data_IF_446602161740
#
_entry.id   IF_446602161740
#
_cell.length_a   1.000
_cell.length_b   1.000
_cell.length_c   1.000
_cell.angle_alpha   90.00
_cell.angle_beta   90.00
_cell.angle_gamma   90.00
#
_symmetry.space_group_name_H-M   'P 1'
#
loop_
_entity.id
_entity.type
_entity.pdbx_description
1 polymer ?
#
# COMPACT_ATOMS: atom_id res chain seq x y z
N UNK A 1 -6.36 -59.47 -9.91
CA UNK A 1 -6.05 -58.71 -10.45
C UNK A 1 -5.56 -57.14 -10.23
N UNK A 2 -4.03 -56.62 -10.44
CA UNK A 2 -3.99 -55.41 -9.80
C UNK A 2 -3.84 -54.36 -10.66
N UNK A 3 -4.70 -53.53 -10.76
CA UNK A 3 -4.41 -52.43 -11.32
C UNK A 3 -3.80 -51.34 -11.11
N UNK A 4 -2.41 -50.98 -11.79
CA UNK A 4 -1.36 -49.97 -11.69
C UNK A 4 -1.92 -49.15 -12.42
N UNK A 5 -2.04 -47.93 -11.49
CA UNK A 5 -2.76 -46.49 -12.03
C UNK A 5 -1.34 -45.85 -12.63
N UNK A 6 -1.11 -45.41 -14.20
CA UNK A 6 -0.25 -44.67 -15.09
C UNK A 6 -0.15 -43.09 -14.76
N UNK A 7 1.13 -43.19 -13.93
CA UNK A 7 1.40 -42.17 -13.16
C UNK A 7 2.18 -41.11 -14.25
N UNK A 8 1.09 -40.36 -14.86
CA UNK A 8 1.65 -39.30 -16.44
C UNK A 8 1.74 -37.76 -15.84
N UNK A 9 2.11 -37.77 -14.47
CA UNK A 9 1.83 -36.20 -14.31
C UNK A 9 3.34 -35.78 -14.31
N UNK A 10 4.34 -36.03 -14.77
CA UNK A 10 5.67 -35.10 -15.11
C UNK A 10 5.69 -34.66 -16.53
N UNK A 11 4.89 -34.22 -17.10
CA UNK A 11 4.36 -33.46 -18.35
C UNK A 11 4.34 -32.11 -18.49
N UNK A 12 3.96 -31.26 -17.14
CA UNK A 12 3.69 -30.24 -16.92
C UNK A 12 5.03 -29.17 -16.96
N UNK A 13 5.81 -29.56 -16.82
CA UNK A 13 7.41 -28.54 -16.80
C UNK A 13 7.40 -27.99 -18.27
N UNK A 14 6.64 -27.30 -19.21
CA UNK A 14 7.13 -26.82 -20.40
C UNK A 14 8.71 -27.36 -20.96
N UNK A 15 9.11 -27.23 -22.27
CA UNK A 15 10.31 -27.25 -22.77
C UNK A 15 10.84 -26.07 -22.12
N UNK A 16 12.67 -26.24 -22.32
CA UNK A 16 13.31 -25.05 -21.90
C UNK A 16 13.29 -23.70 -22.70
N UNK A 17 12.94 -24.61 -24.62
CA UNK A 17 12.89 -23.51 -25.22
C UNK A 17 11.64 -22.94 -25.45
N UNK A 18 10.38 -23.20 -24.26
CA UNK A 18 9.29 -22.39 -24.05
C UNK A 18 9.16 -21.35 -23.05
N UNK A 19 10.41 -21.73 -22.33
CA UNK A 19 10.27 -20.97 -20.82
C UNK A 19 10.72 -19.07 -21.46
N UNK A 20 9.59 -19.04 -21.38
CA UNK A 20 9.66 -17.29 -21.57
C UNK A 20 10.44 -16.79 -20.17
N UNK A 21 11.69 -15.87 -20.40
CA UNK A 21 12.41 -15.23 -19.34
C UNK A 21 11.17 -14.82 -18.30
N UNK A 22 10.95 -15.17 -17.29
CA UNK A 22 10.31 -14.30 -16.43
C UNK A 22 11.12 -12.96 -16.26
N UNK A 23 10.32 -12.08 -16.29
CA UNK A 23 10.69 -10.84 -15.36
C UNK A 23 10.59 -10.65 -14.23
N UNK A 24 12.24 -10.20 -13.59
CA UNK A 24 12.48 -10.21 -12.38
C UNK A 24 11.22 -9.25 -11.48
N UNK A 25 10.74 -9.50 -10.85
CA UNK A 25 10.03 -8.52 -9.92
C UNK A 25 10.67 -7.43 -9.37
N UNK A 26 10.13 -6.06 -9.36
CA UNK A 26 10.31 -4.94 -8.93
C UNK A 26 10.48 -4.99 -7.57
N UNK A 27 11.57 -4.95 -6.90
CA UNK A 27 11.60 -4.83 -5.20
C UNK A 27 12.13 -3.30 -4.94
N UNK A 28 11.35 -2.77 -3.69
CA UNK A 28 11.66 -1.49 -3.29
C UNK A 28 11.10 -1.18 -1.88
N UNK A 29 10.50 0.14 -1.67
CA UNK A 29 9.59 0.72 -0.77
C UNK A 29 8.76 1.72 -1.35
N UNK A 30 7.60 1.95 -0.86
CA UNK A 30 6.65 2.80 -0.51
C UNK A 30 6.35 3.30 0.93
N UNK A 31 6.47 4.74 0.61
CA UNK A 31 7.02 5.75 1.43
C UNK A 31 5.38 6.29 1.71
N UNK A 32 4.70 5.97 2.56
CA UNK A 32 3.13 6.61 2.72
C UNK A 32 3.07 7.63 3.62
N UNK A 33 2.43 8.79 3.20
CA UNK A 33 2.35 10.11 3.90
C UNK A 33 0.90 10.38 4.91
N UNK A 34 0.90 10.20 5.35
CA UNK A 34 -1.11 10.18 6.01
C UNK A 34 -1.71 9.02 5.99
N UNK A 35 -1.38 7.99 6.75
CA UNK A 35 -2.04 6.50 6.95
C UNK A 35 -3.36 7.00 7.94
N UNK A 36 -3.01 8.08 8.55
CA UNK A 36 -4.23 8.38 9.59
C UNK A 36 -4.57 10.10 8.98
N UNK A 37 -5.96 10.48 8.63
CA UNK A 37 -6.31 11.80 8.84
C UNK A 37 -5.45 12.63 9.75
N UNK A 38 -5.52 12.39 10.91
CA UNK A 38 -5.02 13.14 12.23
C UNK A 38 -3.25 13.71 12.21
N UNK A 39 -2.85 12.68 11.63
CA UNK A 39 -1.44 12.37 11.39
C UNK A 39 -1.09 12.51 10.02
N UNK A 40 -0.94 13.84 9.07
CA UNK A 40 -0.31 14.11 7.91
C UNK A 40 1.22 13.76 7.29
N UNK A 41 1.52 14.20 8.67
CA UNK A 41 3.48 14.64 8.87
C UNK A 41 3.80 12.86 8.71
N UNK A 42 3.18 11.99 9.45
CA UNK A 42 4.10 10.31 9.77
C UNK A 42 3.74 10.02 8.53
N UNK A 43 5.64 9.54 8.02
CA UNK A 43 5.47 8.44 6.80
C UNK A 43 5.80 7.14 7.14
N UNK A 44 5.20 6.39 6.92
CA UNK A 44 5.55 4.89 7.23
C UNK A 44 6.31 4.18 6.15
N UNK A 45 7.23 3.53 6.06
CA UNK A 45 7.88 2.67 5.12
C UNK A 45 6.74 1.61 5.03
N UNK A 46 6.89 1.08 4.06
CA UNK A 46 5.89 -0.47 3.40
C UNK A 46 7.17 -1.14 2.55
N UNK A 47 7.85 -2.10 2.67
CA UNK A 47 9.19 -2.76 1.19
C UNK A 47 7.63 -3.98 0.57
N UNK A 48 7.89 -3.64 -0.35
CA UNK A 48 7.27 -3.92 -1.65
C UNK A 48 7.78 -4.69 -2.41
N UNK A 49 7.01 -5.74 -3.47
CA UNK A 49 7.35 -6.18 -4.55
C UNK A 49 6.06 -5.73 -5.54
N UNK A 50 6.58 -5.47 -6.76
CA UNK A 50 5.55 -5.39 -7.82
C UNK A 50 5.92 -6.24 -8.93
N UNK A 51 4.63 -6.35 -9.79
CA UNK A 51 4.73 -7.41 -11.07
C UNK A 51 3.40 -6.40 -12.15
N UNK A 52 4.08 -6.76 -13.19
CA UNK A 52 3.10 -5.70 -14.38
C UNK A 52 2.62 -6.69 -14.98
N UNK A 53 1.16 -6.72 -14.81
CA UNK A 53 0.23 -7.48 -15.08
C UNK A 53 -0.50 -7.36 -16.76
N UNK A 54 -0.14 -6.34 -17.06
CA UNK A 54 -0.91 -5.72 -18.88
C UNK A 54 0.72 -5.74 -19.35
N UNK A 55 1.98 -5.78 -19.42
CA UNK A 55 2.88 -5.34 -20.21
C UNK A 55 3.50 -6.56 -20.84
N UNK A 56 2.92 -6.35 -22.18
CA UNK A 56 4.11 -6.67 -23.51
C UNK A 56 5.49 -6.78 -23.00
N UNK A 57 5.71 -8.15 -22.65
CA UNK A 57 7.30 -8.34 -22.05
C UNK A 57 8.41 -7.39 -22.62
N UNK A 58 8.15 -7.07 -24.31
CA UNK A 58 8.93 -6.06 -25.23
C UNK A 58 8.86 -4.21 -24.35
N UNK A 59 7.92 -4.45 -23.17
CA UNK A 59 7.85 -2.65 -22.94
C UNK A 59 8.21 -2.50 -21.79
N UNK A 60 8.06 -3.72 -20.48
CA UNK A 60 8.14 -3.36 -19.16
C UNK A 60 9.26 -2.70 -18.91
N UNK A 61 8.84 -1.82 -17.91
CA UNK A 61 10.09 -0.93 -17.96
C UNK A 61 9.95 -0.58 -16.19
N UNK A 62 10.23 -1.51 -16.08
CA UNK A 62 10.68 -1.65 -14.39
C UNK A 62 12.06 -1.33 -13.88
N UNK A 63 12.60 -1.81 -14.58
CA UNK A 63 14.22 -1.45 -14.73
C UNK A 63 14.62 0.28 -13.93
N UNK A 64 13.62 1.09 -14.48
CA UNK A 64 13.46 2.79 -14.89
C UNK A 64 12.84 3.14 -13.47
N UNK A 65 11.87 2.09 -12.54
CA UNK A 65 11.24 2.76 -11.59
C UNK A 65 12.39 2.86 -10.46
N UNK A 66 11.54 4.21 -9.68
CA UNK A 66 12.77 3.99 -8.52
C UNK A 66 12.90 3.26 -7.03
N UNK A 67 13.67 3.14 -6.29
CA UNK A 67 13.95 2.08 -5.58
C UNK A 67 13.01 2.44 -4.07
N UNK A 68 12.05 3.83 -4.57
CA UNK A 68 11.27 4.07 -3.33
C UNK A 68 10.17 5.12 -4.03
N UNK A 69 9.01 4.89 -3.86
CA UNK A 69 7.92 5.98 -4.45
C UNK A 69 7.51 6.10 -2.66
N UNK A 70 7.52 7.45 -3.16
CA UNK A 70 6.66 8.84 -2.17
C UNK A 70 5.06 8.68 -3.02
N UNK A 71 4.14 8.34 -1.55
CA UNK A 71 2.69 8.25 -2.16
C UNK A 71 1.83 8.76 -0.96
N UNK A 72 0.82 9.40 -1.50
CA UNK A 72 0.36 9.98 -0.23
C UNK A 72 -0.97 9.96 -0.50
N UNK A 73 -2.54 9.50 0.21
CA UNK A 73 -3.49 9.07 0.32
C UNK A 73 -4.41 10.67 -0.17
N UNK A 74 -5.57 10.22 -0.64
CA UNK A 74 -6.07 11.50 -0.66
C UNK A 74 -7.37 11.23 0.15
N UNK A 75 -7.06 11.48 1.27
CA UNK A 75 -8.39 11.29 2.40
C UNK A 75 -9.63 12.47 2.46
N UNK A 76 -9.85 13.27 1.55
CA UNK A 76 -10.50 14.15 1.38
C UNK A 76 -11.67 14.09 0.27
N UNK A 77 -11.52 12.62 -0.43
CA UNK A 77 -12.66 12.36 -1.33
C UNK A 77 -12.92 10.78 -1.70
N UNK A 78 -13.89 10.71 -1.45
CA UNK A 78 -14.71 9.31 -2.08
C UNK A 78 -13.89 9.03 -3.20
N UNK A 79 -13.26 8.33 -4.24
CA UNK A 79 -12.92 8.21 -5.77
C UNK A 79 -12.67 7.05 -6.20
N UNK A 80 -12.82 6.06 -5.23
CA UNK A 80 -12.21 4.92 -5.39
C UNK A 80 -12.91 4.16 -6.61
N UNK A 81 -14.11 4.11 -6.89
CA UNK A 81 -14.90 3.48 -7.71
C UNK A 81 -14.55 4.14 -8.83
N UNK A 82 -14.73 5.74 -8.94
CA UNK A 82 -14.27 6.28 -10.19
C UNK A 82 -13.10 6.25 -11.32
N UNK A 83 -11.83 6.27 -10.26
CA UNK A 83 -10.62 5.44 -10.66
C UNK A 83 -10.90 4.23 -11.57
N UNK A 84 -11.47 3.09 -10.15
CA UNK A 84 -11.79 1.26 -11.31
C UNK A 84 -12.42 1.48 -11.99
N UNK A 85 -13.36 2.29 -12.23
CA UNK A 85 -14.29 3.04 -13.54
C UNK A 85 -13.29 3.22 -14.76
N UNK A 86 -12.97 4.57 -14.47
CA UNK A 86 -11.85 4.82 -15.26
C UNK A 86 -10.68 3.90 -16.03
N UNK A 87 -10.28 3.53 -14.63
CA UNK A 87 -9.03 2.48 -15.62
C UNK A 87 -9.74 1.04 -16.32
N UNK A 88 -10.81 0.59 -16.13
CA UNK A 88 -11.46 -0.80 -17.27
C UNK A 88 -11.75 0.28 -18.04
N UNK A 89 -12.19 1.41 -18.59
CA UNK A 89 -12.20 2.19 -19.51
C UNK A 89 -11.23 2.46 -20.64
N UNK A 90 -10.04 3.12 -19.94
CA UNK A 90 -8.44 3.42 -20.62
C UNK A 90 -7.31 2.32 -20.73
N UNK A 91 -7.36 1.25 -19.89
CA UNK A 91 -7.16 0.19 -19.71
C UNK A 91 -5.16 0.91 -19.89
N UNK A 92 -4.97 1.48 -18.66
CA UNK A 92 -3.61 2.00 -18.49
C UNK A 92 -2.64 0.75 -18.30
N UNK A 93 -1.44 0.51 -18.05
CA UNK A 93 -0.52 -0.09 -17.62
C UNK A 93 -0.92 -0.08 -16.05
N UNK A 94 -0.78 -1.66 -15.80
CA UNK A 94 -1.00 -1.66 -14.32
C UNK A 94 0.17 -2.83 -13.77
N UNK A 95 -0.14 -2.69 -12.93
CA UNK A 95 0.90 -3.67 -11.55
C UNK A 95 0.06 -3.71 -10.47
N UNK A 96 0.28 -4.74 -9.95
CA UNK A 96 0.45 -5.48 -8.67
C UNK A 96 1.71 -5.82 -7.65
N UNK A 97 0.80 -5.14 -6.77
CA UNK A 97 1.77 -4.94 -5.26
C UNK A 97 1.48 -5.78 -4.20
N UNK A 98 2.69 -6.45 -3.35
CA UNK A 98 2.36 -7.40 -2.69
C UNK A 98 3.60 -6.93 -1.49
N UNK A 99 3.55 -7.37 -0.23
CA UNK A 99 4.21 -7.17 0.81
C UNK A 99 5.34 -7.97 0.56
N UNK A 100 6.41 -7.41 0.79
CA UNK A 100 7.72 -8.20 0.76
C UNK A 100 7.70 -8.85 1.86
N UNK A 101 8.79 -9.97 0.97
CA UNK A 101 9.09 -11.17 2.29
C UNK A 101 10.70 -10.55 3.12
N UNK A 102 10.66 -9.91 4.09
CA UNK A 102 11.24 -9.56 4.17
C UNK A 102 12.56 -10.73 5.60
N UNK A 103 13.52 -10.91 5.30
CA UNK A 103 15.13 -12.16 6.22
C UNK A 103 14.74 -11.68 7.84
N UNK A 104 14.04 -11.01 8.33
CA UNK A 104 14.14 -10.82 9.15
C UNK A 104 12.14 -11.05 9.90
N UNK A 105 11.82 -12.19 10.86
CA UNK A 105 10.74 -12.56 10.51
C UNK A 105 9.67 -11.09 11.50
N UNK A 106 10.16 -10.64 11.99
CA UNK A 106 9.56 -9.84 13.34
C UNK A 106 9.65 -8.47 12.04
N UNK A 107 10.35 -8.04 11.71
CA UNK A 107 10.03 -7.23 10.58
C UNK A 107 9.19 -7.59 8.93
N UNK A 108 9.91 -8.56 8.98
CA UNK A 108 8.51 -9.08 7.95
C UNK A 108 6.91 -8.85 8.51
N UNK A 109 6.72 -9.44 9.98
CA UNK A 109 5.11 -9.36 10.38
C UNK A 109 4.77 -8.14 9.93
N UNK A 110 5.63 -6.96 10.84
CA UNK A 110 5.40 -5.43 10.68
C UNK A 110 5.41 -4.88 9.26
N UNK A 111 5.63 -5.16 8.00
CA UNK A 111 5.63 -4.92 7.05
C UNK A 111 3.86 -5.57 6.21
N UNK A 112 4.11 -6.92 6.49
CA UNK A 112 2.30 -7.32 6.12
C UNK A 112 1.71 -6.72 6.63
N UNK A 113 1.56 -6.81 7.80
CA UNK A 113 0.76 -6.47 8.55
C UNK A 113 0.82 -4.23 8.44
N UNK A 114 1.52 -3.82 8.32
CA UNK A 114 1.27 -2.21 7.67
C UNK A 114 0.74 -2.37 6.30
N UNK A 115 1.52 -3.38 5.52
CA UNK A 115 0.61 -3.30 3.66
C UNK A 115 -0.79 -3.56 4.13
N UNK A 116 -1.10 -4.50 4.60
CA UNK A 116 -2.41 -4.95 5.19
C UNK A 116 -3.71 -3.78 5.37
N UNK A 117 -2.66 -3.20 6.18
CA UNK A 117 -3.40 -1.83 6.91
C UNK A 117 -3.48 -0.77 6.09
N UNK A 118 -2.60 -0.44 5.15
CA UNK A 118 -2.42 0.25 4.07
C UNK A 118 -4.25 0.13 2.96
N UNK A 119 -4.06 -1.38 2.69
CA UNK A 119 -4.96 -1.67 1.53
C UNK A 119 -6.70 -1.48 2.16
N UNK A 120 -6.60 -1.56 3.55
CA UNK A 120 -8.06 -1.77 4.29
C UNK A 120 -8.24 -0.40 4.14
N UNK A 121 -7.28 0.90 4.95
CA UNK A 121 -7.37 2.14 4.79
C UNK A 121 -7.84 2.55 3.52
N UNK A 122 -7.44 1.86 2.31
CA UNK A 122 -8.00 2.60 1.16
C UNK A 122 -9.57 2.43 0.85
N UNK A 123 -9.52 1.34 1.32
CA UNK A 123 -10.54 -0.02 1.16
C UNK A 123 -11.80 0.90 1.38
N UNK A 124 -11.57 0.93 3.08
CA UNK A 124 -12.54 1.20 3.80
C UNK A 124 -13.27 2.60 3.62
N UNK A 125 -12.31 3.87 3.50
CA UNK A 125 -12.33 5.14 3.21
C UNK A 125 -12.60 5.59 1.59
N UNK A 126 -12.80 4.59 0.70
CA UNK A 126 -12.92 3.94 -0.75
C UNK A 126 -12.11 5.67 -1.78
N UNK A 127 -10.98 5.85 -0.79
CA UNK A 127 -9.69 6.60 -1.33
C UNK A 127 -8.69 5.57 -2.24
N UNK A 128 -7.88 6.39 -2.60
CA UNK A 128 -6.38 6.11 -3.26
C UNK A 128 -5.12 6.51 -2.92
N UNK A 129 -4.35 6.03 -2.71
CA UNK A 129 -2.89 6.94 -2.62
C UNK A 129 -1.78 6.71 -4.28
N UNK A 130 -1.71 8.36 -4.39
CA UNK A 130 -0.46 8.90 -5.34
C UNK A 130 0.43 9.00 -4.99
N UNK A 131 1.12 7.55 -5.92
CA UNK A 131 2.71 8.25 -6.12
C UNK A 131 3.15 9.18 -7.20
N UNK A 132 4.32 9.92 -7.11
CA UNK A 132 4.70 11.32 -8.67
C UNK A 132 5.92 10.24 -8.77
N UNK A 133 6.27 10.24 -10.03
CA UNK A 133 7.55 9.60 -10.23
C UNK A 133 9.02 10.29 -10.27
N UNK A 134 8.31 11.82 -9.55
CA UNK A 134 9.75 12.95 -9.27
C UNK A 134 10.78 12.85 -9.88
N UNK A 135 10.03 12.82 -11.57
CA UNK A 135 11.08 13.26 -12.78
C UNK A 135 10.42 14.74 -13.25
N UNK A 136 11.29 15.77 -13.72
CA UNK A 136 11.11 17.28 -14.34
C UNK A 136 10.42 17.14 -15.62
N UNK A 137 10.35 15.61 -15.91
CA UNK A 137 10.22 15.38 -17.71
C UNK A 137 8.73 15.43 -17.85
N UNK A 138 8.36 15.21 -16.85
CA UNK A 138 6.29 15.05 -16.90
C UNK A 138 5.93 15.38 -15.99
N UNK A 139 4.96 16.65 -15.52
CA UNK A 139 4.28 17.07 -14.56
C UNK A 139 2.93 16.00 -14.66
N UNK A 140 2.74 15.50 -13.18
CA UNK A 140 1.81 14.95 -13.00
C UNK A 140 1.87 13.58 -13.81
N UNK A 141 2.72 13.02 -14.27
CA UNK A 141 3.63 11.83 -14.72
C UNK A 141 3.39 10.64 -12.85
N UNK A 142 2.79 9.77 -12.61
CA UNK A 142 3.00 8.81 -11.09
C UNK A 142 2.32 7.59 -11.86
N UNK A 143 1.70 7.08 -10.38
CA UNK A 143 0.91 5.91 -10.57
C UNK A 143 -0.17 6.31 -9.30
N UNK A 144 -1.48 5.51 -9.76
CA UNK A 144 -2.16 5.47 -8.73
C UNK A 144 -2.60 4.15 -8.07
N UNK A 145 -2.48 4.23 -6.72
CA UNK A 145 -2.39 2.81 -6.20
C UNK A 145 -3.84 2.72 -5.32
N UNK A 146 -4.63 1.84 -5.55
CA UNK A 146 -5.63 1.52 -5.09
C UNK A 146 -5.91 -0.01 -4.72
N UNK A 147 -6.49 -0.11 -3.55
CA UNK A 147 -6.84 -1.85 -3.32
C UNK A 147 -7.54 -2.60 -4.04
N UNK A 148 -7.20 -3.68 -4.24
CA UNK A 148 -8.26 -5.12 -4.67
C UNK A 148 -9.15 -5.24 -4.20
N UNK A 149 -10.45 -5.37 -4.96
CA UNK A 149 -11.72 -5.67 -4.24
C UNK A 149 -11.93 -6.75 -3.84
N UNK A 150 -10.93 -7.45 -3.72
CA UNK A 150 -10.87 -9.34 -3.03
C UNK A 150 -10.08 -9.23 -2.53
N UNK A 151 -9.37 -8.92 -2.05
CA UNK A 151 -7.85 -9.19 -1.31
C UNK A 151 -7.09 -7.86 -0.57
N UNK A 152 -6.94 -7.72 0.89
CA UNK A 152 -6.06 -6.94 1.27
C UNK A 152 -4.70 -7.17 1.49
N UNK A 153 -4.65 -8.15 0.84
CA UNK A 153 -2.82 -8.82 0.45
C UNK A 153 -2.47 -8.07 -0.69
N UNK A 154 -2.81 -7.39 -1.47
CA UNK A 154 -3.05 -6.93 -2.65
C UNK A 154 -3.23 -5.56 -3.02
N UNK A 155 -2.59 -4.55 -3.49
CA UNK A 155 -2.34 -3.47 -3.82
C UNK A 155 -2.37 -3.34 -5.73
N UNK A 156 -2.77 -2.41 -6.63
CA UNK A 156 -3.25 -2.57 -7.70
C UNK A 156 -2.40 -1.11 -8.23
N UNK A 157 -1.60 -0.99 -8.89
CA UNK A 157 -1.20 0.30 -9.58
C UNK A 157 -1.56 0.49 -11.03
N UNK A 158 -1.98 1.85 -11.06
CA UNK A 158 -2.20 2.01 -12.76
C UNK A 158 -0.88 2.61 -13.21
N UNK A 159 -0.30 2.69 -14.17
CA UNK A 159 0.40 3.56 -14.25
C UNK A 159 0.73 5.09 -15.00
N UNK A 160 1.23 5.81 -15.19
CA UNK A 160 0.95 6.87 -15.74
C UNK A 160 2.38 7.24 -16.51
N UNK A 161 3.06 7.06 -17.54
CA UNK A 161 4.67 7.21 -17.69
C UNK A 161 4.90 8.47 -18.43
N UNK A 162 3.67 8.71 -19.48
CA UNK A 162 3.89 9.50 -20.04
C UNK A 162 2.56 10.82 -20.65
N UNK A 163 1.71 10.10 -19.13
CA UNK A 163 0.41 10.93 -19.46
C UNK A 163 0.02 11.53 -17.83
N UNK A 164 -0.43 12.49 -17.93
CA UNK A 164 -0.29 13.46 -16.48
C UNK A 164 -1.78 12.34 -15.74
N UNK A 165 -2.38 12.24 -14.44
CA UNK A 165 -3.55 11.88 -13.85
C UNK A 165 -4.90 12.62 -14.41
N UNK A 166 -5.52 11.81 -14.34
CA UNK A 166 -7.31 12.16 -14.68
C UNK A 166 -7.41 13.41 -13.67
N UNK A 167 -7.90 14.36 -14.30
CA UNK A 167 -8.63 15.90 -14.09
C UNK A 167 -9.20 16.00 -12.77
N UNK A 168 -10.35 14.33 -12.41
CA UNK A 168 -11.26 14.37 -11.42
C UNK A 168 -9.89 14.03 -9.64
N UNK A 169 -8.64 13.74 -10.02
CA UNK A 169 -7.52 13.17 -9.39
C UNK A 169 -7.19 14.38 -9.05
N UNK A 170 -6.86 15.42 -10.15
CA UNK A 170 -6.07 16.55 -10.35
C UNK A 170 -7.35 17.96 -9.40
N UNK A 171 -8.01 17.66 -9.08
CA UNK A 171 -9.02 18.76 -8.65
C UNK A 171 -9.14 17.82 -6.98
N UNK A 172 -8.81 16.71 -6.85
CA UNK A 172 -9.25 16.24 -5.00
C UNK A 172 -7.52 16.00 -4.42
N UNK A 173 -6.49 16.45 -5.25
CA UNK A 173 -5.33 16.69 -4.65
C UNK A 173 -5.35 18.27 -4.20
N UNK A 174 -5.50 18.78 -2.89
CA UNK A 174 -4.94 20.41 -2.91
C UNK A 174 -3.83 20.14 -3.38
N UNK A 175 -3.80 20.73 -4.87
CA UNK A 175 -2.66 21.54 -4.90
C UNK A 175 -1.93 21.96 -3.84
N UNK A 176 -0.77 21.80 -3.36
CA UNK A 176 0.81 22.38 -2.86
C UNK A 176 0.94 23.05 -4.26
N UNK A 177 0.98 24.26 -4.52
CA UNK A 177 1.71 25.21 -5.10
C UNK A 177 2.62 26.36 -4.28
N UNK A 178 3.38 26.44 -3.83
CA UNK A 178 3.95 27.44 -3.83
C UNK A 178 4.74 27.67 -2.07
N UNK A 179 5.55 27.55 -1.79
CA UNK A 179 6.36 29.46 -1.83
C UNK A 179 7.32 29.31 -3.28
N UNK A 180 6.56 30.15 -4.02
CA UNK A 180 7.31 31.04 -5.11
C UNK A 180 7.85 31.95 -4.66
N UNK A 181 8.88 32.25 -4.81
CA UNK A 181 9.34 33.73 -4.44
C UNK A 181 9.07 34.55 -5.84
N UNK A 182 8.03 35.96 -5.45
CA UNK A 182 9.23 36.76 -5.93
C UNK A 182 9.14 38.03 -4.70
N UNK A 183 10.24 38.62 -4.28
CA UNK A 183 10.34 39.99 -3.77
C UNK A 183 10.41 41.29 -4.68
N UNK A 184 9.13 41.76 -5.39
CA UNK A 184 9.48 43.27 -5.68
C UNK A 184 9.75 44.68 -4.96
N UNK A 185 11.63 44.90 -5.61
CA UNK A 185 11.73 45.97 -4.51
C UNK A 185 11.02 46.93 -5.25
N UNK A 186 10.35 47.67 -4.11
CA UNK A 186 9.69 49.10 -4.45
C UNK A 186 10.35 49.87 -3.47
N UNK A 187 11.70 50.53 -4.20
CA UNK A 187 12.46 51.21 -3.54
C UNK A 187 11.42 52.93 -3.39
N UNK A 188 11.47 53.43 -2.04
CA UNK A 188 10.94 54.76 -1.95
C UNK A 188 11.97 55.24 -0.85
N UNK A 189 11.95 56.35 -0.88
CA UNK A 189 13.34 56.77 -0.73
C UNK A 189 13.11 57.84 0.75
N UNK A 190 14.27 58.13 1.53
CA UNK A 190 14.30 58.42 2.70
C UNK A 190 13.53 60.09 3.07
N UNK A 191 13.29 60.34 3.72
CA UNK A 191 13.31 61.88 4.30
C UNK A 191 13.56 61.55 5.43
N UNK A 192 14.42 62.45 6.26
CA UNK A 192 14.86 62.38 7.76
C UNK A 192 13.96 63.57 8.44
N UNK A 193 13.55 63.08 9.84
CA UNK A 193 13.40 64.04 10.81
C UNK A 193 13.90 63.60 12.41
N UNK A 194 15.11 64.64 12.53
CA UNK A 194 15.18 64.04 14.21
C UNK A 194 14.81 65.15 15.02
N UNK A 195 14.33 64.45 16.43
CA UNK A 195 14.34 64.67 17.66
C UNK A 195 14.90 63.69 19.03
N UNK A 196 15.69 63.87 19.37
CA UNK A 196 16.39 64.63 20.44
C UNK A 196 14.80 64.21 22.06
N UNK A 197 15.69 63.34 22.84
CA UNK A 197 15.10 63.35 24.04
C UNK A 197 15.31 62.11 24.63
N UNK A 198 15.95 62.28 26.04
CA UNK A 198 16.43 61.32 27.20
C UNK A 198 15.82 60.59 27.91
N UNK A 199 15.89 59.47 28.80
CA UNK A 199 15.89 59.05 30.13
C UNK A 199 16.21 57.99 30.45
N UNK A 200 17.28 57.53 31.00
CA UNK A 200 17.83 56.65 32.24
C UNK A 200 16.75 55.59 32.65
N UNK A 201 17.65 55.02 32.55
CA UNK A 201 17.55 53.48 34.36
C UNK A 201 16.68 51.92 33.66
N UNK A 202 16.86 50.51 34.12
CA UNK A 202 18.32 50.27 34.78
C UNK A 202 17.61 49.26 34.83
N UNK A 203 18.52 48.11 34.86
CA UNK A 203 18.91 46.57 35.62
C UNK A 203 17.71 45.31 35.52
N UNK A 204 17.61 44.13 35.95
CA UNK A 204 19.01 42.93 36.15
C UNK A 204 18.80 41.66 35.56
N UNK A 205 19.69 41.22 35.11
CA UNK A 205 20.34 40.10 35.77
C UNK A 205 19.44 38.69 35.83
N UNK A 206 19.79 37.60 35.30
CA UNK A 206 20.12 36.29 36.28
C UNK A 206 20.65 35.51 35.31
N UNK A 207 22.15 34.96 35.01
CA UNK A 207 22.59 33.96 36.40
C UNK A 207 21.84 32.39 35.52
N UNK A 208 22.18 31.52 34.68
CA UNK A 208 23.44 30.74 34.84
C UNK A 208 22.95 29.76 35.57
N UNK A 209 23.20 28.13 35.15
CA UNK A 209 23.35 27.16 36.39
C UNK A 209 23.69 25.82 35.42
N UNK A 210 24.77 25.57 35.37
CA UNK A 210 25.58 24.39 34.35
C UNK A 210 26.15 23.23 35.75
N UNK A 211 25.56 22.28 35.64
CA UNK A 211 26.66 21.19 36.56
C UNK A 211 26.37 20.07 36.20
N UNK A 212 27.48 19.27 35.51
CA UNK A 212 28.95 19.11 36.15
C UNK A 212 28.62 17.32 36.38
N UNK A 213 29.68 16.50 35.82
CA UNK A 213 29.53 15.03 36.03
C UNK A 213 30.00 14.04 37.21
N UNK A 214 29.91 13.22 37.11
CA UNK A 214 31.37 12.68 37.56
C UNK A 214 30.78 10.94 37.80
N UNK A 215 32.24 10.36 37.67
CA UNK A 215 32.62 9.21 36.92
C UNK A 215 32.41 8.52 38.02
N UNK A 216 33.22 6.87 37.71
CA UNK A 216 34.05 5.67 38.46
C UNK A 216 32.50 4.16 39.86
N UNK A 217 32.63 3.47 39.64
CA UNK A 217 33.48 2.16 39.46
C UNK A 217 32.81 1.35 40.43
N UNK A 218 32.69 0.13 40.08
CA UNK A 218 32.64 -1.29 40.59
C UNK A 218 32.47 -1.55 42.17
N UNK A 219 32.72 -2.98 43.20
CA UNK A 219 31.99 -4.17 42.56
C UNK A 219 31.51 -4.74 44.19
N UNK A 220 30.78 -5.77 43.61
CA UNK A 220 30.54 -7.24 44.35
C UNK A 220 29.58 -7.27 45.57
N UNK A 221 28.81 -8.27 45.55
CA UNK A 221 28.40 -9.12 46.85
C UNK A 221 27.68 -9.16 48.04
N UNK A 222 26.84 -10.40 48.23
CA UNK A 222 25.95 -10.48 49.50
C UNK A 222 24.52 -9.55 49.78
N UNK A 223 23.82 -10.30 50.22
CA UNK A 223 23.65 -11.79 50.61
C UNK A 223 21.60 -12.24 50.70
N UNK A 224 21.45 -13.42 50.42
CA UNK A 224 20.13 -13.84 51.15
C UNK A 224 19.95 -13.79 52.34
N UNK A 225 18.31 -13.82 53.20
CA UNK A 225 17.85 -15.17 52.79
C UNK A 225 16.23 -14.74 53.36
N UNK A 226 15.52 -15.81 52.88
CA UNK A 226 14.22 -16.25 53.39
C UNK A 226 13.27 -15.21 53.37
N UNK A 227 12.27 -15.20 52.15
CA UNK A 227 10.64 -15.61 52.86
C UNK A 227 9.52 -16.40 51.76
N UNK A 228 9.00 -17.52 52.02
CA UNK A 228 7.94 -18.08 51.39
C UNK A 228 6.47 -17.40 51.02
N UNK A 229 6.45 -17.16 50.15
CA UNK A 229 4.64 -16.81 50.33
C UNK A 229 4.43 -16.24 48.47
N UNK A 230 4.13 -17.44 48.22
CA UNK A 230 2.74 -17.65 46.89
C UNK A 230 2.09 -16.21 46.75
N UNK A 231 2.62 -15.81 44.93
CA UNK A 231 1.03 -15.58 43.84
C UNK A 231 1.82 -16.69 42.78
N UNK A 232 1.20 -17.75 42.48
CA UNK A 232 1.12 -18.12 41.15
C UNK A 232 0.27 -16.59 40.38
N UNK A 233 0.81 -16.32 39.45
CA UNK A 233 -0.34 -16.06 38.30
C UNK A 233 -0.25 -16.36 36.95
N UNK A 234 -1.48 -16.95 37.32
CA UNK A 234 -2.18 -18.40 36.34
C UNK A 234 -1.96 -17.77 34.79
N UNK A 235 -1.78 -18.23 34.10
CA UNK A 235 -1.78 -18.37 32.26
C UNK A 235 -3.59 -18.92 32.59
N UNK A 236 -4.11 -17.96 32.30
CA UNK A 236 -5.95 -18.48 31.66
C UNK A 236 -5.44 -18.24 29.69
N UNK A 237 -6.09 -20.06 29.62
CA UNK A 237 -5.84 -20.24 28.50
C UNK A 237 -7.68 -20.69 28.00
N UNK A 238 -8.30 -19.31 27.20
CA UNK A 238 -9.49 -19.34 27.32
C UNK A 238 -9.78 -20.88 25.78
N UNK A 239 -10.32 -21.70 26.59
CA UNK A 239 -11.21 -22.84 26.07
C UNK A 239 -12.26 -22.69 25.57
N UNK A 240 -12.34 -23.08 24.46
CA UNK A 240 -14.14 -23.18 24.07
C UNK A 240 -15.21 -23.56 24.76
N UNK A 241 -16.08 -23.61 25.60
CA UNK A 241 -17.48 -23.98 25.98
C UNK A 241 -17.83 -24.95 25.07
N UNK A 242 -18.25 -26.04 24.85
CA UNK A 242 -19.03 -27.04 24.21
C UNK A 242 -20.20 -27.34 25.27
N UNK A 243 -21.39 -27.12 24.55
CA UNK A 243 -22.34 -27.01 25.28
C UNK A 243 -23.69 -28.22 25.14
N UNK A 244 -23.65 -29.42 26.07
CA UNK A 244 -24.59 -29.77 25.54
C UNK A 244 -25.77 -29.67 25.71
N UNK A 245 -26.71 -29.73 24.62
CA UNK A 245 -27.69 -29.70 24.35
C UNK A 245 -28.71 -30.78 24.41
N UNK A 246 -29.07 -31.69 25.52
CA UNK A 246 -29.86 -32.57 25.25
C UNK A 246 -31.50 -32.07 24.83
N UNK A 247 -31.91 -32.62 23.28
CA UNK A 247 -33.33 -32.47 23.13
C UNK A 247 -33.45 -33.61 22.80
N UNK A 248 -34.18 -34.70 22.97
CA UNK A 248 -34.55 -36.09 22.53
C UNK A 248 -36.08 -35.35 21.21
N UNK A 249 -36.05 -36.23 20.08
CA UNK A 249 -36.74 -36.90 18.97
C UNK A 249 -37.32 -35.75 18.15
N UNK A 250 -36.52 -35.26 16.67
CA UNK A 250 -37.65 -35.62 15.75
C UNK A 250 -36.96 -36.22 14.48
N UNK A 251 -37.16 -37.47 14.07
CA UNK A 251 -36.77 -37.77 12.67
C UNK A 251 -37.50 -37.21 11.63
N UNK A 252 -36.48 -36.53 10.61
CA UNK A 252 -36.35 -36.13 9.28
C UNK A 252 -35.69 -35.98 8.49
N UNK A 253 -35.35 -36.40 7.25
CA UNK A 253 -34.98 -36.67 6.01
C UNK A 253 -34.00 -35.72 5.84
N UNK A 254 -32.81 -35.87 5.88
CA UNK A 254 -31.75 -34.82 4.58
C UNK A 254 -31.35 -36.04 3.49
N UNK A 255 -31.78 -35.24 2.39
CA UNK A 255 -31.40 -35.55 1.07
C UNK A 255 -30.00 -34.74 0.57
N UNK A 256 -29.28 -35.85 -0.21
CA UNK A 256 -27.89 -34.58 0.05
C UNK A 256 -28.15 -33.67 -1.33
N UNK A 257 -27.42 -32.50 -1.56
CA UNK A 257 -27.56 -31.43 -2.21
C UNK A 257 -26.41 -32.24 -3.49
N UNK A 258 -27.08 -32.91 -4.55
CA UNK A 258 -26.51 -33.06 -5.86
C UNK A 258 -26.04 -31.43 -6.63
N UNK A 259 -24.54 -31.62 -6.67
CA UNK A 259 -24.15 -30.95 -7.65
C UNK A 259 -25.12 -30.84 -9.00
N UNK A 260 -25.64 -29.84 -9.34
CA UNK A 260 -26.20 -29.61 -10.61
C UNK A 260 -25.55 -29.07 -11.71
N UNK A 261 -25.27 -29.62 -12.89
CA UNK A 261 -24.47 -29.57 -13.68
C UNK A 261 -24.25 -28.33 -14.49
N UNK A 262 -23.78 -27.40 -14.77
CA UNK A 262 -23.48 -25.84 -15.49
C UNK A 262 -23.48 -27.07 -16.93
N UNK A 263 -24.62 -27.17 -17.57
CA UNK A 263 -24.78 -27.50 -19.52
C UNK A 263 -25.44 -26.61 -19.58
N UNK A 264 -25.02 -25.46 -20.13
CA UNK A 264 -25.47 -24.52 -20.86
C UNK A 264 -25.05 -23.26 -22.08
N UNK A 265 -24.89 -24.76 -23.18
CA UNK A 265 -24.15 -24.54 -24.69
C UNK A 265 -25.62 -23.87 -25.39
N UNK A 266 -25.22 -22.34 -25.32
CA UNK A 266 -26.22 -21.18 -26.66
C UNK A 266 -24.86 -20.72 -27.53
N UNK A 267 -25.49 -21.41 -28.50
CA UNK A 267 -24.89 -21.48 -29.79
C UNK A 267 -25.01 -20.56 -30.45
N UNK A 268 -24.30 -19.30 -31.06
CA UNK A 268 -24.70 -18.35 -31.96
C UNK A 268 -24.54 -18.40 -33.43
N UNK A 269 -25.64 -18.73 -33.88
CA UNK A 269 -25.91 -19.58 -35.29
C UNK A 269 -24.98 -18.58 -36.09
N UNK A 270 -23.99 -18.77 -37.00
CA UNK A 270 -23.45 -17.30 -37.87
C UNK A 270 -24.04 -17.93 -39.02
N UNK A 271 -24.83 -16.77 -39.20
CA UNK A 271 -25.65 -16.38 -40.74
C UNK A 271 -23.89 -16.28 -41.76
N UNK A 272 -23.95 -17.18 -42.48
CA UNK A 272 -23.15 -16.62 -43.13
C UNK A 272 -24.06 -16.28 -44.74
N UNK A 273 -24.00 -15.00 -44.78
CA UNK A 273 -24.41 -13.88 -46.36
C UNK A 273 -23.37 -13.97 -47.36
N UNK A 274 -23.98 -14.95 -47.90
CA UNK A 274 -23.25 -14.88 -49.51
C UNK A 274 -23.49 -14.20 -50.11
N UNK A 275 -22.30 -13.03 -50.56
CA UNK A 275 -22.64 -11.94 -51.42
C UNK A 275 -22.24 -12.62 -52.81
N UNK A 276 -23.06 -12.63 -53.66
CA UNK A 276 -22.77 -13.19 -55.21
C UNK A 276 -22.08 -11.85 -55.70
N UNK A 277 -21.27 -11.88 -56.11
CA UNK A 277 -20.91 -10.86 -57.16
C UNK A 277 -20.98 -11.61 -58.66
N UNK A 278 -21.78 -10.71 -59.65
CA UNK A 278 -21.16 -10.69 -60.66
C UNK A 278 -20.22 -10.25 -61.26
N UNK A 279 -19.14 -11.26 -62.12
CA UNK A 279 -18.51 -10.55 -63.17
C UNK A 279 -18.82 -9.93 -64.54
N UNK A 280 -18.55 -8.46 -65.01
CA UNK A 280 -18.48 -8.20 -66.34
C UNK A 280 -16.79 -8.40 -66.72
#
# INVERSE_FOLDING_TARGET
MVYRLPTHLESFVPPPSAQVPQSRPWRGALIISGMRASDKGSNQEIRITAVETDGDNTRSRMDLWPQQFFARIVHEQVILQDVQAWVRHNNPPLCTFIADRLRDPNGNTVNQTNFRSLSRILFDSQTIAIASWNTDKIEGAGMIIYPSQNSSALLVGALFLYAPFPDFIMNAAPLSPGIISPSPRHQYPQHAASSSGPYTSSSRHHQTSSSQRHATGHPASQSDPTNPGLRHDQYRYIMPRTVPSNYPGSSTSASDPTWSNVKGEEDPAYRASHTHYPSQ
#
